data_IF_096704754057
#
_entry.id   IF_096704754057
#
_cell.length_a   1.000
_cell.length_b   1.000
_cell.length_c   1.000
_cell.angle_alpha   90.00
_cell.angle_beta   90.00
_cell.angle_gamma   90.00
#
_symmetry.space_group_name_H-M   'P 1'
#
loop_
_entity.id
_entity.type
_entity.pdbx_description
1 polymer ?
#
# COMPACT_ATOMS: atom_id res chain seq x y z
N UNK A 1 22.93 -9.68 16.08
CA UNK A 1 21.78 -8.17 16.03
C UNK A 1 21.00 -8.44 17.03
N UNK A 2 20.64 -6.98 17.53
CA UNK A 2 20.03 -7.00 18.98
C UNK A 2 17.85 -7.09 18.42
N UNK A 3 17.34 -7.62 18.99
CA UNK A 3 15.72 -8.17 18.85
C UNK A 3 14.77 -6.44 18.17
N UNK A 4 13.92 -7.02 17.23
CA UNK A 4 13.14 -5.85 16.81
C UNK A 4 11.94 -6.07 17.84
N UNK A 5 11.50 -6.92 18.49
CA UNK A 5 10.36 -7.51 19.02
C UNK A 5 10.54 -8.42 19.92
N UNK A 6 9.87 -8.66 20.85
CA UNK A 6 9.84 -9.67 22.04
C UNK A 6 8.76 -10.65 21.83
N UNK A 7 7.70 -9.97 20.85
CA UNK A 7 6.45 -10.93 20.41
C UNK A 7 6.96 -12.10 19.73
N UNK A 8 6.48 -12.92 20.06
CA UNK A 8 6.88 -14.67 19.51
C UNK A 8 5.46 -14.92 18.67
N UNK A 9 5.84 -15.60 17.70
CA UNK A 9 4.49 -15.91 16.97
C UNK A 9 3.94 -17.23 17.48
N UNK A 10 2.84 -17.51 16.87
CA UNK A 10 1.56 -18.62 17.74
C UNK A 10 2.87 -20.00 17.46
N UNK A 11 2.62 -21.03 18.01
CA UNK A 11 3.35 -21.99 18.01
C UNK A 11 2.56 -22.90 16.92
N UNK A 12 3.14 -23.70 16.24
CA UNK A 12 2.40 -24.62 15.13
C UNK A 12 1.78 -26.07 16.41
N UNK A 13 0.73 -26.23 15.61
CA UNK A 13 0.20 -27.73 16.27
C UNK A 13 -0.04 -28.52 15.26
N UNK A 14 0.12 -29.75 15.47
CA UNK A 14 0.50 -31.63 15.12
C UNK A 14 -1.08 -31.49 14.60
N UNK A 15 -1.06 -32.03 13.43
CA UNK A 15 -2.25 -32.66 12.78
C UNK A 15 -2.04 -33.63 12.05
N UNK A 16 -3.02 -34.11 11.90
CA UNK A 16 -3.28 -35.93 11.35
C UNK A 16 -3.01 -35.62 9.78
N UNK A 17 -2.11 -36.66 8.75
CA UNK A 17 -1.90 -36.31 7.66
C UNK A 17 -3.42 -36.06 6.96
N UNK A 18 -3.64 -36.01 5.49
CA UNK A 18 -4.84 -35.84 4.48
C UNK A 18 -4.53 -36.62 3.94
N UNK A 19 -5.73 -37.74 3.55
CA UNK A 19 -5.45 -38.83 2.55
C UNK A 19 -5.09 -38.47 0.94
N UNK A 20 -5.41 -37.00 0.37
CA UNK A 20 -5.21 -36.35 -0.35
C UNK A 20 -3.39 -36.29 -0.60
N UNK A 21 -2.66 -36.24 0.50
CA UNK A 21 -1.31 -36.20 0.52
C UNK A 21 -0.39 -37.39 0.42
N UNK A 22 -1.04 -38.69 1.10
CA UNK A 22 -0.34 -39.77 1.13
C UNK A 22 0.17 -40.58 -0.21
N UNK A 23 1.13 -41.13 0.09
CA UNK A 23 1.87 -41.72 -0.74
C UNK A 23 2.12 -43.41 -0.60
N UNK A 24 1.91 -44.39 -1.67
CA UNK A 24 1.89 -45.48 -1.38
C UNK A 24 2.82 -46.01 -0.74
N UNK A 25 3.85 -45.48 -0.24
CA UNK A 25 5.23 -46.37 0.94
C UNK A 25 4.68 -45.66 2.49
N UNK A 26 4.08 -44.34 2.17
CA UNK A 26 3.76 -43.43 3.73
C UNK A 26 2.54 -44.26 4.18
N UNK A 27 1.22 -45.16 3.13
CA UNK A 27 0.27 -45.74 3.58
C UNK A 27 0.36 -47.08 4.20
N UNK A 28 1.85 -47.70 3.40
CA UNK A 28 2.05 -49.30 3.53
C UNK A 28 2.96 -49.43 4.95
N UNK A 29 3.41 -47.81 5.58
CA UNK A 29 3.92 -47.79 6.83
C UNK A 29 3.11 -47.90 8.00
N UNK A 30 2.47 -46.94 7.39
CA UNK A 30 1.29 -46.88 8.38
C UNK A 30 0.51 -47.68 8.78
N UNK A 31 0.21 -48.47 7.57
CA UNK A 31 -1.40 -49.95 7.94
C UNK A 31 -0.27 -50.93 8.55
N UNK A 32 1.00 -50.96 8.33
CA UNK A 32 2.03 -52.27 9.50
C UNK A 32 2.13 -51.70 10.64
N UNK A 33 2.22 -49.99 10.72
CA UNK A 33 2.50 -50.04 12.09
C UNK A 33 1.13 -49.56 13.02
N UNK A 34 0.11 -49.57 12.60
CA UNK A 34 -0.96 -49.21 13.05
C UNK A 34 -1.47 -50.47 14.21
N UNK A 35 -1.78 -49.33 15.54
CA UNK A 35 -2.50 -50.73 16.55
C UNK A 35 -4.18 -51.04 16.38
N UNK A 36 -4.45 -50.73 15.41
CA UNK A 36 -5.85 -50.75 14.79
C UNK A 36 -6.18 -52.33 14.42
N UNK A 37 -7.48 -52.57 14.93
CA UNK A 37 -7.32 -54.11 14.30
C UNK A 37 -8.83 -54.47 13.05
N UNK A 38 -9.49 -52.90 12.66
CA UNK A 38 -10.34 -52.64 11.74
C UNK A 38 -9.90 -51.54 11.12
N UNK A 39 -9.89 -51.85 9.53
CA UNK A 39 -9.61 -50.74 8.69
C UNK A 39 -10.59 -49.33 8.80
N UNK A 40 -11.88 -49.84 9.14
CA UNK A 40 -12.69 -48.37 9.53
C UNK A 40 -12.49 -47.80 10.69
N UNK A 41 -11.76 -48.18 11.47
CA UNK A 41 -10.84 -47.42 12.34
C UNK A 41 -10.28 -47.02 12.36
N UNK A 42 -8.73 -47.20 11.76
CA UNK A 42 -7.65 -46.63 11.09
C UNK A 42 -8.31 -45.50 10.17
N UNK A 43 -9.07 -45.55 8.98
CA UNK A 43 -9.23 -44.73 8.78
C UNK A 43 -10.18 -43.35 8.95
N UNK A 44 -10.65 -43.71 10.56
CA UNK A 44 -11.12 -42.53 11.40
C UNK A 44 -10.06 -41.96 11.70
N UNK A 45 -9.57 -42.80 12.48
CA UNK A 45 -8.11 -42.28 13.76
C UNK A 45 -6.56 -42.03 13.25
N UNK A 46 -6.15 -42.36 12.10
CA UNK A 46 -4.87 -42.17 11.35
C UNK A 46 -5.43 -40.48 10.45
N UNK A 47 -6.28 -40.34 9.99
CA UNK A 47 -6.19 -39.15 8.89
C UNK A 47 -7.28 -38.47 9.17
N UNK A 48 -7.08 -36.80 9.20
CA UNK A 48 -7.62 -35.56 9.12
C UNK A 48 -8.97 -35.55 8.34
N UNK A 49 -9.93 -35.08 8.73
CA UNK A 49 -11.54 -34.70 8.11
C UNK A 49 -12.01 -35.98 7.37
N UNK A 50 -11.57 -37.15 7.76
CA UNK A 50 -12.23 -38.65 7.68
C UNK A 50 -13.06 -38.99 8.95
N UNK A 51 -14.25 -39.02 8.33
CA UNK A 51 -15.80 -39.40 9.48
C UNK A 51 -15.87 -41.01 9.30
N UNK A 52 -16.93 -41.52 9.87
CA UNK A 52 -17.83 -42.80 9.72
C UNK A 52 -18.17 -43.11 8.21
N UNK A 53 -19.03 -42.48 7.83
CA UNK A 53 -19.30 -42.15 6.30
C UNK A 53 -18.77 -41.97 5.53
N UNK A 54 -17.58 -41.43 5.51
CA UNK A 54 -16.76 -40.93 4.48
C UNK A 54 -15.72 -42.56 4.54
N UNK A 55 -15.51 -42.90 5.81
CA UNK A 55 -14.06 -44.32 5.47
C UNK A 55 -15.21 -45.37 5.20
N UNK A 56 -16.29 -45.37 5.40
CA UNK A 56 -17.03 -46.72 4.65
C UNK A 56 -17.70 -46.36 3.10
N UNK A 57 -17.84 -45.33 2.57
CA UNK A 57 -17.52 -44.87 1.40
C UNK A 57 -16.03 -45.06 0.24
N UNK A 58 -14.79 -44.91 1.35
CA UNK A 58 -13.80 -45.32 0.86
C UNK A 58 -13.77 -46.70 1.28
N UNK A 59 -14.27 -47.61 1.86
CA UNK A 59 -13.61 -48.99 1.82
C UNK A 59 -14.80 -49.48 0.89
N UNK A 60 -16.18 -49.17 0.43
CA UNK A 60 -16.82 -49.59 -0.63
C UNK A 60 -16.13 -49.72 -1.82
N UNK A 61 -15.39 -48.09 -2.47
CA UNK A 61 -15.13 -47.59 -3.62
C UNK A 61 -13.48 -48.57 -3.49
N UNK A 62 -13.06 -49.02 -2.90
CA UNK A 62 -11.94 -49.39 -2.68
C UNK A 62 -12.07 -51.49 -3.02
N UNK A 63 -13.56 -51.75 -2.66
CA UNK A 63 -13.85 -52.74 -2.65
C UNK A 63 -13.14 -53.67 -1.39
N UNK A 64 -13.35 -52.90 -0.57
CA UNK A 64 -12.39 -54.14 1.36
C UNK A 64 -13.36 -53.88 2.30
N UNK A 65 -13.46 -54.75 2.91
CA UNK A 65 -14.22 -55.40 4.00
C UNK A 65 -14.09 -54.27 5.30
N UNK A 66 -14.81 -53.66 5.83
CA UNK A 66 -14.65 -52.58 7.20
C UNK A 66 -13.62 -53.08 8.27
N UNK A 67 -14.08 -54.52 8.37
CA UNK A 67 -13.81 -55.17 9.44
C UNK A 67 -12.23 -56.21 9.13
N UNK A 68 -11.43 -55.57 7.83
CA UNK A 68 -10.70 -56.05 7.54
C UNK A 68 -9.51 -55.27 8.45
N UNK A 69 -8.27 -56.65 8.64
CA UNK A 69 -7.28 -55.94 9.52
C UNK A 69 -6.78 -55.17 8.83
N UNK A 70 -5.81 -54.16 9.29
CA UNK A 70 -5.14 -53.02 8.29
C UNK A 70 -3.77 -54.02 7.87
N UNK A 71 -3.37 -54.60 9.42
CA UNK A 71 -1.49 -55.31 8.84
C UNK A 71 -2.38 -56.28 7.78
N UNK A 72 -3.07 -56.84 7.14
CA UNK A 72 -2.85 -57.63 6.54
C UNK A 72 -3.30 -57.55 5.05
N UNK A 73 -3.41 -56.19 4.39
CA UNK A 73 -3.41 -55.95 3.60
C UNK A 73 -2.49 -56.10 2.56
N UNK A 74 -2.73 -56.68 1.11
CA UNK A 74 -1.76 -57.05 0.25
C UNK A 74 -1.58 -55.84 -0.22
N UNK A 75 -0.43 -55.70 -1.25
CA UNK A 75 -0.23 -54.34 -2.16
C UNK A 75 -0.93 -53.87 -3.19
N UNK A 76 -1.60 -54.98 -3.46
CA UNK A 76 -2.71 -54.65 -4.92
C UNK A 76 -4.14 -53.86 -3.99
N UNK A 77 -4.48 -54.22 -2.47
CA UNK A 77 -4.82 -53.54 -1.93
C UNK A 77 -4.92 -52.57 -1.55
N UNK A 78 -3.61 -51.84 -1.19
CA UNK A 78 -3.17 -51.17 -0.84
C UNK A 78 -3.46 -49.75 -1.93
N UNK A 79 -2.69 -50.29 -2.98
CA UNK A 79 -3.22 -49.42 -3.94
C UNK A 79 -4.44 -49.08 -4.67
N UNK A 80 -5.49 -49.85 -4.57
CA UNK A 80 -6.70 -49.61 -4.38
C UNK A 80 -7.40 -48.73 -3.38
N UNK A 81 -7.00 -48.86 -2.39
CA UNK A 81 -7.25 -47.85 -1.24
C UNK A 81 -6.77 -46.56 -1.71
N UNK A 82 -5.24 -46.60 -2.16
CA UNK A 82 -4.82 -45.18 -2.19
C UNK A 82 -5.81 -44.38 -3.59
N UNK A 83 -6.02 -45.43 -4.46
CA UNK A 83 -6.87 -44.61 -5.59
C UNK A 83 -8.07 -44.33 -5.37
N UNK A 84 -8.70 -44.76 -3.63
CA UNK A 84 -9.90 -44.62 -3.84
C UNK A 84 -9.61 -42.94 -2.79
N UNK A 85 -8.29 -42.52 -2.25
CA UNK A 85 -8.31 -41.27 -2.07
C UNK A 85 -8.13 -40.69 -2.83
N UNK A 86 -7.86 -40.53 -3.94
CA UNK A 86 -7.60 -39.84 -4.80
C UNK A 86 -9.10 -39.15 -5.68
N UNK A 87 -10.21 -41.05 -5.36
CA UNK A 87 -11.55 -40.52 -6.63
C UNK A 87 -12.69 -39.58 -5.55
N UNK A 88 -12.36 -39.96 -4.31
CA UNK A 88 -13.60 -39.62 -2.97
C UNK A 88 -12.76 -37.89 -2.65
N UNK A 89 -13.96 -37.21 -3.23
CA UNK A 89 -13.70 -35.41 -2.34
C UNK A 89 -14.33 -35.47 -0.84
N UNK A 90 -12.91 -35.03 -0.54
CA UNK A 90 -13.12 -35.16 0.93
C UNK A 90 -12.75 -34.16 1.37
N UNK A 91 -13.44 -33.27 2.77
CA UNK A 91 -12.99 -31.70 3.42
C UNK A 91 -11.63 -31.46 3.51
N UNK A 92 -11.33 -30.31 3.29
CA UNK A 92 -9.82 -30.15 3.50
C UNK A 92 -9.43 -30.08 4.91
N UNK A 93 -7.96 -29.96 5.02
CA UNK A 93 -7.04 -30.23 6.25
C UNK A 93 -7.43 -28.90 7.10
N UNK A 94 -7.52 -28.86 8.54
CA UNK A 94 -7.44 -28.19 9.05
C UNK A 94 -6.11 -27.07 8.81
N UNK A 95 -6.50 -25.60 8.84
CA UNK A 95 -5.40 -24.69 8.64
C UNK A 95 -4.70 -24.29 9.86
N UNK A 96 -5.22 -24.32 10.79
CA UNK A 96 -4.82 -23.32 12.06
C UNK A 96 -3.36 -23.93 12.76
N UNK A 97 -2.78 -25.07 11.88
CA UNK A 97 -1.89 -25.89 12.39
C UNK A 97 -1.07 -25.09 12.25
N UNK A 98 -0.47 -24.07 10.67
CA UNK A 98 0.41 -23.17 10.58
C UNK A 98 1.27 -21.87 11.30
N UNK A 99 2.00 -22.13 11.49
CA UNK A 99 2.50 -20.71 12.43
C UNK A 99 3.67 -19.68 11.63
N UNK A 100 2.61 -18.97 11.00
CA UNK A 100 3.29 -17.76 10.73
C UNK A 100 4.66 -16.58 10.92
N UNK A 101 4.61 -15.98 10.18
CA UNK A 101 5.50 -15.01 10.78
C UNK A 101 4.92 -13.56 11.03
N UNK A 102 3.54 -13.11 10.62
CA UNK A 102 3.01 -12.49 10.52
C UNK A 102 3.36 -11.02 9.82
N UNK A 103 2.68 -10.51 9.25
CA UNK A 103 2.45 -9.02 8.74
C UNK A 103 3.25 -7.98 9.47
N UNK A 104 2.94 -7.74 10.62
CA UNK A 104 3.69 -6.53 11.68
C UNK A 104 5.24 -7.52 11.58
N UNK A 105 5.62 -8.51 11.98
CA UNK A 105 6.84 -9.15 12.60
C UNK A 105 8.10 -9.34 10.67
N UNK A 106 7.28 -9.28 10.22
CA UNK A 106 8.17 -8.94 8.93
C UNK A 106 8.11 -7.53 8.21
N UNK A 107 7.43 -6.54 8.99
CA UNK A 107 7.99 -5.10 8.62
C UNK A 107 8.81 -4.60 9.48
N UNK A 108 8.43 -4.89 10.57
CA UNK A 108 9.76 -4.43 11.55
C UNK A 108 11.14 -5.39 11.37
N UNK A 109 11.03 -6.77 10.85
CA UNK A 109 12.31 -7.12 10.47
C UNK A 109 12.96 -6.85 9.34
N UNK A 110 12.29 -5.93 7.95
CA UNK A 110 12.84 -4.90 6.68
C UNK A 110 13.33 -3.80 7.41
N UNK A 111 12.36 -3.00 8.55
CA UNK A 111 12.73 -1.96 8.60
C UNK A 111 13.73 -1.41 9.37
N UNK A 112 14.44 -2.77 10.09
CA UNK A 112 15.31 -3.09 10.71
C UNK A 112 16.56 -2.85 9.96
N UNK A 113 16.74 -4.08 8.83
CA UNK A 113 17.47 -4.75 7.94
C UNK A 113 18.37 -3.95 7.25
N UNK A 114 17.16 -2.95 6.48
CA UNK A 114 17.38 -2.18 5.13
C UNK A 114 16.40 -0.69 5.82
N UNK A 115 17.66 0.34 5.55
CA UNK A 115 16.90 1.74 5.52
C UNK A 115 16.10 1.86 4.05
N UNK A 116 15.43 2.24 4.12
CA UNK A 116 13.85 2.25 2.93
C UNK A 116 13.33 3.46 2.55
N UNK A 117 12.55 3.52 1.85
CA UNK A 117 11.74 4.60 1.81
C UNK A 117 9.91 4.09 1.96
N UNK A 118 9.88 3.10 1.43
CA UNK A 118 8.51 2.11 1.28
C UNK A 118 8.78 1.09 1.69
N UNK A 119 8.27 0.40 2.47
CA UNK A 119 7.82 -0.96 3.13
C UNK A 119 6.56 -1.21 2.72
N UNK A 120 6.06 -2.77 2.25
CA UNK A 120 4.80 -3.16 2.35
C UNK A 120 4.76 -4.49 2.57
N UNK A 121 4.12 -5.37 3.58
CA UNK A 121 3.69 -6.56 3.61
C UNK A 121 2.25 -7.01 3.80
N UNK A 122 2.61 -8.17 3.30
CA UNK A 122 0.91 -9.02 2.97
C UNK A 122 1.29 -10.49 3.60
N UNK A 123 0.02 -10.98 4.41
CA UNK A 123 -0.57 -12.38 5.03
C UNK A 123 -1.66 -12.77 3.99
N UNK A 124 -1.14 -13.49 3.37
CA UNK A 124 -2.60 -14.51 2.44
C UNK A 124 -3.35 -15.28 3.03
N UNK A 125 -4.46 -15.90 3.06
CA UNK A 125 -5.34 -16.84 3.77
C UNK A 125 -4.85 -18.58 3.25
N UNK A 126 -4.86 -19.19 4.17
CA UNK A 126 -3.99 -20.71 4.02
C UNK A 126 -4.75 -21.32 2.51
N UNK A 127 -3.90 -22.20 2.01
CA UNK A 127 -4.42 -22.70 0.73
C UNK A 127 -3.99 -24.23 1.12
N UNK A 128 -4.18 -24.91 0.05
CA UNK A 128 -4.13 -26.17 0.36
C UNK A 128 -3.68 -26.99 -0.96
N UNK A 129 -2.05 -27.69 -0.87
CA UNK A 129 -1.52 -28.16 -1.97
C UNK A 129 -1.49 -29.60 -1.36
N UNK A 130 -2.32 -30.73 -2.24
CA UNK A 130 -1.82 -32.18 -2.16
C UNK A 130 -2.01 -32.48 -1.10
N UNK A 131 -2.99 -31.98 0.02
CA UNK A 131 -3.50 -32.35 1.61
C UNK A 131 -2.91 -31.82 2.39
N UNK A 132 -1.92 -30.73 2.38
CA UNK A 132 -1.12 -30.34 2.85
C UNK A 132 -1.23 -29.23 3.14
N UNK A 133 -2.00 -28.15 4.46
CA UNK A 133 -2.25 -26.75 4.59
C UNK A 133 -0.53 -26.30 4.33
N UNK A 134 -0.70 -24.85 3.38
CA UNK A 134 0.06 -23.86 3.53
C UNK A 134 -0.20 -22.62 3.37
N UNK A 135 0.73 -21.87 3.62
CA UNK A 135 0.47 -20.21 3.77
C UNK A 135 1.81 -19.58 3.41
N UNK A 136 1.15 -18.73 2.75
CA UNK A 136 1.94 -17.71 1.86
C UNK A 136 1.95 -15.73 2.53
N UNK A 137 3.21 -15.55 2.67
CA UNK A 137 3.31 -14.23 2.98
C UNK A 137 4.87 -13.61 2.24
N UNK A 138 4.11 -12.03 2.02
CA UNK A 138 5.02 -11.69 1.05
C UNK A 138 5.77 -10.34 1.84
N UNK A 139 6.39 -9.39 1.25
CA UNK A 139 7.10 -8.49 1.46
C UNK A 139 7.74 -7.61 0.62
N UNK A 140 7.48 -6.27 0.44
CA UNK A 140 8.39 -5.57 -0.82
C UNK A 140 9.19 -4.48 0.14
N UNK A 141 10.27 -4.24 -0.29
CA UNK A 141 11.08 -2.73 0.03
C UNK A 141 11.39 -2.05 -0.97
N UNK A 142 11.39 -0.84 -1.05
CA UNK A 142 11.59 -0.18 -2.13
C UNK A 142 12.59 1.82 -1.74
N UNK A 143 13.41 1.96 -2.44
CA UNK A 143 14.11 2.88 -2.44
C UNK A 143 15.32 3.02 -0.94
N UNK A 144 15.63 4.09 -0.84
CA UNK A 144 16.84 4.57 -0.03
C UNK A 144 18.38 3.75 0.07
N UNK A 145 19.03 2.76 0.83
CA UNK A 145 19.70 2.33 0.42
C UNK A 145 20.12 0.95 -0.70
N UNK A 146 18.95 0.77 -0.93
CA UNK A 146 18.90 -0.17 -2.06
C UNK A 146 19.70 0.68 -3.07
N UNK A 147 20.37 -0.91 -3.97
CA UNK A 147 21.15 -0.32 -5.32
C UNK A 147 19.78 -0.32 -6.66
N UNK A 148 20.45 1.01 -6.52
CA UNK A 148 19.29 2.03 -7.73
C UNK A 148 19.28 1.04 -8.99
N UNK A 149 20.54 0.41 -9.60
CA UNK A 149 20.65 -0.21 -10.73
C UNK A 149 21.15 -1.89 -10.67
N UNK A 150 20.18 -2.49 -11.08
CA UNK A 150 20.85 -4.26 -11.02
C UNK A 150 19.19 -4.81 -10.63
N UNK A 151 19.46 -6.30 -11.00
CA UNK A 151 18.78 -7.02 -10.42
C UNK A 151 17.87 -7.13 -8.98
N UNK A 152 16.63 -7.27 -9.13
CA UNK A 152 15.75 -6.75 -7.41
C UNK A 152 16.40 -8.12 -6.87
N UNK A 153 16.37 -7.63 -5.70
CA UNK A 153 17.01 -8.89 -4.54
C UNK A 153 15.93 -9.82 -4.12
N UNK A 154 16.20 -11.00 -4.09
CA UNK A 154 14.69 -11.91 -3.99
C UNK A 154 15.33 -12.62 -2.04
N UNK A 155 14.62 -12.42 -1.28
CA UNK A 155 14.85 -13.08 -0.37
C UNK A 155 13.94 -14.31 0.25
N UNK A 156 14.20 -15.32 0.07
CA UNK A 156 13.29 -16.79 0.19
C UNK A 156 13.38 -17.28 1.54
N UNK A 157 11.83 -17.49 1.50
CA UNK A 157 11.81 -18.26 3.63
C UNK A 157 10.95 -19.70 3.32
N UNK A 158 11.10 -20.48 3.72
CA UNK A 158 10.01 -21.77 3.84
C UNK A 158 10.27 -22.57 5.39
N UNK A 159 9.28 -22.08 6.03
CA UNK A 159 9.07 -22.34 7.35
C UNK A 159 10.14 -21.99 8.22
N UNK A 160 10.00 -20.51 8.41
CA UNK A 160 10.94 -19.74 8.59
C UNK A 160 12.83 -19.76 8.82
N UNK A 161 13.21 -20.39 7.73
CA UNK A 161 14.51 -20.88 7.23
C UNK A 161 14.56 -19.94 5.89
N UNK A 162 15.92 -19.44 5.75
CA UNK A 162 16.29 -19.04 4.83
C UNK A 162 17.00 -19.81 3.71
N UNK A 163 16.50 -19.57 2.13
CA UNK A 163 17.03 -20.70 1.33
C UNK A 163 18.17 -20.10 0.83
N UNK A 164 18.93 -20.12 0.55
CA UNK A 164 19.98 -19.34 0.10
C UNK A 164 20.69 -19.84 -1.14
N UNK A 165 20.60 -20.75 -1.38
CA UNK A 165 21.20 -21.66 -2.72
C UNK A 165 20.35 -21.83 -4.12
N UNK A 166 20.03 -22.20 -5.04
CA UNK A 166 19.75 -22.94 -5.90
C UNK A 166 18.47 -21.80 -6.67
N UNK A 167 18.67 -20.29 -6.46
CA UNK A 167 17.43 -19.47 -6.74
C UNK A 167 16.62 -19.98 -8.00
N UNK A 168 18.01 -20.34 -9.24
CA UNK A 168 17.01 -20.58 -10.29
C UNK A 168 16.09 -21.96 -10.30
N UNK A 169 16.22 -22.42 -9.63
CA UNK A 169 15.20 -23.94 -9.45
C UNK A 169 14.10 -23.77 -8.50
N UNK A 170 14.01 -22.47 -7.83
CA UNK A 170 12.93 -22.16 -6.88
C UNK A 170 11.41 -21.84 -7.88
N UNK A 171 10.10 -22.66 -7.19
CA UNK A 171 8.90 -21.83 -7.48
C UNK A 171 9.18 -20.21 -6.62
N UNK A 172 9.77 -19.54 -5.78
CA UNK A 172 9.20 -18.78 -5.36
C UNK A 172 9.94 -17.50 -6.83
N UNK A 173 10.82 -17.86 -7.05
CA UNK A 173 11.73 -16.94 -8.12
C UNK A 173 10.83 -17.03 -9.84
N UNK A 174 10.41 -18.37 -9.97
CA UNK A 174 9.83 -18.75 -11.20
C UNK A 174 8.55 -17.75 -10.67
N UNK A 175 7.48 -17.45 -10.00
CA UNK A 175 6.46 -16.88 -9.65
C UNK A 175 7.00 -15.38 -9.78
N UNK A 176 7.92 -14.85 -9.50
CA UNK A 176 8.37 -13.88 -9.33
C UNK A 176 8.76 -13.01 -10.94
N UNK A 177 9.56 -14.12 -11.58
CA UNK A 177 9.94 -14.06 -12.98
C UNK A 177 8.44 -14.07 -14.03
N UNK A 178 7.69 -14.24 -13.84
CA UNK A 178 6.04 -14.25 -14.27
C UNK A 178 5.25 -13.35 -14.22
N UNK A 179 5.54 -12.35 -13.31
CA UNK A 179 4.74 -10.90 -13.03
C UNK A 179 5.24 -10.46 -14.37
N UNK A 180 4.66 -9.40 -14.77
CA UNK A 180 4.74 -7.91 -15.74
C UNK A 180 5.20 -6.95 -14.73
N UNK A 181 6.57 -6.93 -14.10
CA UNK A 181 7.02 -5.69 -13.42
C UNK A 181 6.70 -4.38 -14.21
N UNK A 182 6.77 -4.43 -15.56
CA UNK A 182 6.26 -2.94 -15.98
C UNK A 182 4.84 -2.53 -15.65
N UNK A 183 4.39 -2.91 -15.48
CA UNK A 183 2.79 -2.82 -15.43
C UNK A 183 2.91 -1.76 -13.39
N UNK A 184 3.89 -2.34 -12.90
CA UNK A 184 3.90 -1.89 -12.10
C UNK A 184 4.94 -0.93 -11.42
N UNK A 185 5.45 -0.09 -12.51
CA UNK A 185 6.13 0.58 -11.96
C UNK A 185 7.62 0.43 -12.19
N UNK A 186 8.45 -0.58 -11.90
CA UNK A 186 9.85 -1.27 -12.27
C UNK A 186 10.37 -1.80 -13.63
N UNK A 187 11.55 -1.90 -13.95
CA UNK A 187 12.01 -1.99 -14.81
C UNK A 187 12.20 -3.83 -15.18
N UNK A 188 12.23 -4.34 -16.34
CA UNK A 188 12.11 -5.99 -16.67
C UNK A 188 12.98 -5.88 -17.65
N UNK A 189 14.56 -5.54 -17.80
CA UNK A 189 15.45 -6.14 -18.71
C UNK A 189 15.54 -7.76 -18.70
N UNK A 190 15.30 -8.37 -19.68
CA UNK A 190 14.99 -9.81 -19.73
C UNK A 190 14.25 -10.54 -19.38
N UNK A 191 13.20 -9.95 -18.79
CA UNK A 191 11.85 -10.47 -18.03
C UNK A 191 12.23 -10.61 -16.39
N UNK A 192 13.34 -10.10 -15.98
CA UNK A 192 13.53 -10.48 -14.42
C UNK A 192 13.28 -8.88 -13.96
N UNK A 193 12.65 -8.23 -13.11
CA UNK A 193 12.69 -7.04 -12.37
C UNK A 193 14.17 -6.24 -12.09
N UNK A 194 14.68 -5.07 -12.68
CA UNK A 194 15.30 -4.31 -11.88
C UNK A 194 15.14 -3.04 -11.21
N UNK A 195 15.99 -2.24 -10.46
CA UNK A 195 15.89 -1.65 -9.74
C UNK A 195 15.81 -1.44 -7.88
N UNK A 196 15.80 -0.56 -7.25
CA UNK A 196 16.14 -0.15 -5.61
C UNK A 196 14.50 -0.86 -5.54
N UNK A 197 14.81 -2.20 -5.86
CA UNK A 197 14.00 -2.94 -4.72
C UNK A 197 14.66 -4.65 -4.01
N UNK A 198 13.78 -4.73 -2.89
CA UNK A 198 13.95 -6.36 -2.34
C UNK A 198 12.09 -6.96 -2.26
N UNK A 199 12.35 -8.20 -2.41
CA UNK A 199 11.27 -8.40 -2.37
C UNK A 199 11.44 -9.95 -1.63
N UNK A 200 10.55 -9.82 -0.30
CA UNK A 200 10.66 -11.22 0.67
C UNK A 200 9.36 -11.98 0.53
N UNK A 201 9.53 -13.30 -0.08
CA UNK A 201 8.21 -14.10 0.10
C UNK A 201 8.77 -15.34 1.15
N UNK A 202 7.67 -16.17 1.91
CA UNK A 202 7.87 -16.95 2.90
C UNK A 202 7.11 -17.70 2.57
N UNK A 203 7.20 -19.20 2.52
CA UNK A 203 5.77 -20.42 2.55
C UNK A 203 6.01 -21.17 3.54
N UNK A 204 4.99 -20.93 4.53
CA UNK A 204 4.53 -21.88 5.63
C UNK A 204 4.25 -22.93 5.37
N UNK A 205 4.23 -24.30 5.64
CA UNK A 205 3.60 -25.68 5.22
C UNK A 205 3.56 -26.96 5.93
N UNK A 206 3.12 -27.39 6.79
CA UNK A 206 3.27 -28.74 7.17
C UNK A 206 4.23 -29.68 6.64
N UNK A 207 4.25 -29.66 5.56
CA UNK A 207 5.21 -30.49 4.50
C UNK A 207 5.81 -29.36 3.38
N UNK A 208 6.92 -29.04 3.25
CA UNK A 208 7.59 -28.24 2.23
C UNK A 208 8.05 -29.06 0.93
N UNK A 209 7.75 -28.56 -0.45
CA UNK A 209 7.99 -29.64 -1.82
C UNK A 209 9.30 -28.98 -2.28
N UNK A 210 10.49 -29.57 -1.71
CA UNK A 210 11.22 -29.27 -2.22
C UNK A 210 11.85 -30.09 -3.36
N UNK A 211 12.81 -29.44 -4.24
CA UNK A 211 13.44 -29.95 -5.66
C UNK A 211 14.16 -31.06 -5.36
N UNK A 212 15.15 -30.72 -4.04
CA UNK A 212 15.92 -31.64 -3.87
C UNK A 212 16.49 -32.54 -2.23
N UNK A 213 16.97 -32.76 -2.04
CA UNK A 213 16.97 -33.62 -0.34
C UNK A 213 17.67 -32.33 0.27
N UNK A 214 18.43 -31.53 -0.84
CA UNK A 214 19.37 -30.80 0.24
C UNK A 214 18.39 -29.18 0.35
N UNK A 215 17.01 -29.57 0.13
CA UNK A 215 16.16 -28.33 0.40
C UNK A 215 16.58 -26.93 0.45
N UNK A 216 17.26 -27.02 -0.79
CA UNK A 216 17.63 -25.44 -1.13
C UNK A 216 16.82 -24.48 -1.91
N UNK A 217 15.60 -25.43 -2.37
CA UNK A 217 14.73 -24.68 -3.70
C UNK A 217 13.23 -25.90 -3.34
N UNK A 218 12.43 -24.75 -3.17
CA UNK A 218 11.06 -25.20 -3.35
C UNK A 218 10.49 -26.04 -4.65
N UNK A 219 10.00 -27.08 -5.04
CA UNK A 219 9.59 -27.46 -6.12
C UNK A 219 8.01 -26.67 -6.76
N UNK A 220 8.60 -26.30 -8.05
CA UNK A 220 7.30 -25.80 -8.99
C UNK A 220 5.71 -27.23 -9.03
N UNK A 221 5.08 -26.60 -7.84
CA UNK A 221 3.75 -26.83 -7.67
C UNK A 221 2.43 -25.78 -8.34
N UNK A 222 1.41 -25.66 -8.60
CA UNK A 222 0.96 -24.80 -9.64
C UNK A 222 0.12 -24.42 -8.40
N UNK A 223 -0.24 -24.63 -7.40
CA UNK A 223 -1.04 -23.90 -6.47
C UNK A 223 -0.22 -23.59 -5.14
N UNK A 224 0.84 -23.67 -5.31
CA UNK A 224 1.90 -22.67 -4.32
C UNK A 224 1.96 -21.48 -5.17
N UNK A 225 2.72 -21.92 -6.90
CA UNK A 225 3.33 -21.15 -7.54
C UNK A 225 2.11 -19.87 -8.25
N UNK A 226 0.84 -20.05 -7.78
CA UNK A 226 -0.11 -19.23 -8.38
C UNK A 226 -0.45 -18.13 -6.71
N UNK A 227 -0.70 -19.11 -5.45
CA UNK A 227 -0.35 -18.28 -4.41
C UNK A 227 1.00 -17.55 -3.84
N UNK A 228 1.89 -17.80 -4.11
CA UNK A 228 3.35 -17.04 -4.74
C UNK A 228 3.02 -15.41 -5.34
N UNK A 229 2.88 -16.00 -6.12
CA UNK A 229 2.10 -14.98 -7.77
C UNK A 229 1.41 -13.96 -7.03
N UNK A 230 0.09 -14.48 -6.56
CA UNK A 230 -0.80 -13.77 -5.47
C UNK A 230 -0.36 -12.71 -4.78
N UNK A 231 0.01 -12.99 -3.89
CA UNK A 231 1.13 -12.73 -2.75
C UNK A 231 1.97 -11.41 -3.13
N UNK A 232 3.08 -11.75 -3.67
CA UNK A 232 3.96 -10.69 -4.91
C UNK A 232 3.21 -9.80 -5.17
N UNK A 233 2.05 -9.74 -6.42
CA UNK A 233 1.00 -9.16 -6.93
C UNK A 233 -0.10 -8.03 -6.20
N UNK A 234 -0.15 -8.92 -4.81
CA UNK A 234 -0.61 -7.50 -4.01
C UNK A 234 0.01 -6.36 -3.62
N UNK A 235 1.51 -6.84 -2.75
CA UNK A 235 2.74 -5.78 -2.46
C UNK A 235 3.14 -4.84 -3.63
N UNK A 236 2.80 -5.36 -4.94
CA UNK A 236 3.62 -4.57 -6.04
C UNK A 236 2.37 -3.63 -6.42
N UNK A 237 0.92 -4.04 -5.97
CA UNK A 237 0.13 -2.85 -6.60
C UNK A 237 -0.11 -1.90 -5.32
N UNK A 238 0.76 -2.58 -4.67
CA UNK A 238 0.07 -1.11 -3.07
C UNK A 238 1.91 -0.24 -3.07
N UNK A 239 3.07 -0.57 -3.61
CA UNK A 239 3.97 0.13 -4.28
C UNK A 239 4.06 0.92 -5.69
N UNK A 240 2.81 0.47 -6.72
CA UNK A 240 2.31 0.96 -7.99
C UNK A 240 1.82 2.32 -7.33
N UNK A 241 0.86 2.34 -6.59
CA UNK A 241 -0.09 3.39 -5.49
C UNK A 241 1.50 4.41 -5.19
N UNK A 242 2.10 3.64 -4.71
CA UNK A 242 3.12 4.91 -3.92
C UNK A 242 3.69 5.25 -5.31
N UNK A 243 4.83 4.80 -5.83
CA UNK A 243 5.17 5.36 -6.96
C UNK A 243 4.56 6.28 -7.87
N UNK A 244 2.91 6.07 -8.08
CA UNK A 244 2.10 7.20 -9.13
C UNK A 244 2.26 8.05 -8.15
N UNK A 245 1.83 8.23 -6.75
CA UNK A 245 1.77 9.00 -6.00
C UNK A 245 3.46 10.03 -6.47
N UNK A 246 4.34 10.03 -6.03
CA UNK A 246 5.59 10.01 -6.12
C UNK A 246 5.83 10.81 -7.60
N UNK A 247 5.56 10.65 -8.65
CA UNK A 247 5.75 11.04 -10.03
C UNK A 247 4.71 12.09 -10.18
N UNK A 248 3.39 11.85 -9.93
CA UNK A 248 2.80 13.22 -9.86
C UNK A 248 3.27 14.31 -9.06
N UNK A 249 3.63 13.93 -7.86
CA UNK A 249 4.25 15.04 -7.29
C UNK A 249 5.47 15.50 -7.85
N UNK A 250 6.30 14.66 -8.44
CA UNK A 250 7.60 15.52 -9.24
C UNK A 250 6.80 15.94 -10.10
N UNK A 251 6.44 15.86 -11.11
CA UNK A 251 5.57 16.74 -12.63
C UNK A 251 5.06 17.80 -12.05
N UNK A 252 3.99 18.01 -10.85
CA UNK A 252 3.67 18.83 -10.08
C UNK A 252 4.77 19.74 -9.74
N UNK A 253 6.01 19.82 -9.24
CA UNK A 253 6.87 20.31 -8.92
C UNK A 253 7.60 20.70 -10.13
N UNK A 254 8.09 20.08 -10.67
CA UNK A 254 8.75 20.62 -12.84
C UNK A 254 7.95 21.56 -12.83
N UNK A 255 6.62 21.61 -12.95
CA UNK A 255 5.70 22.02 -14.11
C UNK A 255 5.69 23.75 -13.06
N UNK A 256 5.67 23.62 -11.40
CA UNK A 256 5.82 25.08 -10.72
C UNK A 256 6.97 25.19 -10.77
N UNK A 257 8.68 24.94 -11.27
CA UNK A 257 9.32 25.69 -11.07
C UNK A 257 9.59 26.19 -12.55
N UNK A 258 9.19 25.52 -13.79
CA UNK A 258 9.00 26.40 -14.93
C UNK A 258 8.13 27.48 -14.94
N UNK A 259 7.21 27.37 -14.46
CA UNK A 259 6.02 28.18 -13.93
C UNK A 259 6.41 29.78 -13.75
N UNK A 260 7.67 29.49 -12.67
CA UNK A 260 8.21 30.44 -11.57
C UNK A 260 9.14 30.54 -12.76
N UNK A 261 9.49 30.04 -13.19
CA UNK A 261 10.96 31.39 -13.96
C UNK A 261 10.56 31.23 -15.47
N UNK A 262 9.50 30.74 -15.83
CA UNK A 262 8.75 31.52 -17.56
C UNK A 262 8.05 32.95 -17.27
N UNK A 263 7.29 32.44 -16.28
CA UNK A 263 6.12 33.70 -16.64
C UNK A 263 6.55 34.69 -16.12
N UNK A 264 7.31 35.24 -15.04
CA UNK A 264 7.58 36.79 -14.66
C UNK A 264 8.76 37.30 -15.73
N UNK A 265 9.26 36.10 -16.78
CA UNK A 265 9.99 36.71 -18.19
C UNK A 265 9.47 37.58 -19.01
N UNK A 266 8.72 36.59 -19.26
CA UNK A 266 6.93 36.81 -20.41
C UNK A 266 6.12 38.13 -19.82
N UNK A 267 5.89 38.13 -18.69
CA UNK A 267 5.64 39.51 -17.95
C UNK A 267 6.24 40.70 -18.46
N UNK A 268 7.22 40.94 -17.57
CA UNK A 268 8.66 41.87 -18.05
C UNK A 268 8.43 42.03 -19.74
N UNK A 269 9.06 41.02 -19.97
CA UNK A 269 9.05 41.25 -21.71
C UNK A 269 7.47 42.24 -22.37
N UNK A 270 6.73 41.31 -22.19
CA UNK A 270 5.75 42.34 -22.65
C UNK A 270 4.89 43.42 -22.32
N UNK A 271 5.35 43.89 -21.06
CA UNK A 271 5.20 45.02 -19.80
C UNK A 271 6.62 46.25 -20.97
N UNK A 272 7.43 45.72 -20.81
CA UNK A 272 8.66 46.17 -21.81
C UNK A 272 7.90 46.99 -23.25
N UNK A 273 7.24 45.72 -24.05
CA UNK A 273 7.21 46.00 -25.38
C UNK A 273 5.75 46.93 -25.35
N UNK A 274 4.75 46.83 -24.35
CA UNK A 274 3.89 47.84 -24.33
C UNK A 274 3.66 49.32 -23.97
N UNK A 275 4.94 49.33 -22.97
CA UNK A 275 5.30 50.71 -21.88
C UNK A 275 4.27 50.66 -21.33
N UNK A 276 4.21 49.49 -20.74
CA UNK A 276 2.82 49.30 -19.59
C UNK A 276 3.10 48.55 -18.36
N UNK A 277 2.87 48.79 -17.28
CA UNK A 277 3.42 48.30 -16.02
C UNK A 277 2.82 46.32 -15.96
N UNK A 278 4.38 45.85 -15.24
CA UNK A 278 3.90 44.51 -14.88
C UNK A 278 2.84 43.85 -14.54
N UNK A 279 2.06 43.28 -15.17
CA UNK A 279 0.96 42.85 -14.90
C UNK A 279 0.94 41.57 -13.78
N UNK A 280 0.05 41.53 -12.59
CA UNK A 280 -0.21 40.54 -11.50
C UNK A 280 -0.02 38.97 -12.76
N UNK A 281 0.71 38.10 -11.83
CA UNK A 281 0.94 36.82 -12.42
C UNK A 281 -0.02 35.93 -11.99
N UNK A 282 0.14 35.89 -10.50
CA UNK A 282 -0.70 35.34 -9.82
C UNK A 282 -1.83 34.55 -10.35
N UNK A 283 -3.19 35.39 -10.57
CA UNK A 283 -4.10 34.46 -11.26
C UNK A 283 -4.23 33.43 -12.02
N UNK A 284 -2.96 33.70 -13.06
CA UNK A 284 -2.35 33.02 -13.79
C UNK A 284 -2.07 31.83 -13.57
N UNK A 285 -0.82 31.62 -12.62
CA UNK A 285 -0.43 30.63 -12.08
C UNK A 285 -1.24 29.74 -11.95
N UNK A 286 -2.09 30.25 -10.42
CA UNK A 286 -2.84 29.65 -9.78
C UNK A 286 -4.10 28.77 -10.78
N UNK A 287 -4.34 29.46 -12.22
CA UNK A 287 -5.58 28.71 -12.87
C UNK A 287 -4.30 27.85 -13.93
N UNK A 288 -3.31 27.93 -13.84
CA UNK A 288 -2.17 26.81 -14.14
C UNK A 288 -2.20 25.59 -13.92
N UNK A 289 -1.65 25.88 -12.13
CA UNK A 289 -1.38 24.80 -11.44
C UNK A 289 -2.71 24.38 -10.78
N UNK A 290 -4.15 24.61 -11.10
CA UNK A 290 -4.97 24.35 -10.68
C UNK A 290 -4.90 24.26 -8.77
N UNK A 291 -4.79 25.42 -8.85
CA UNK A 291 -4.75 26.46 -7.20
C UNK A 291 -5.53 27.04 -6.58
N UNK A 292 -6.04 26.92 -5.44
CA UNK A 292 -6.76 28.07 -4.82
C UNK A 292 -6.36 29.36 -5.12
N UNK A 293 -6.65 30.56 -5.43
CA UNK A 293 -6.23 31.87 -6.00
C UNK A 293 -6.78 32.41 -4.92
N UNK A 294 -6.07 33.42 -3.88
CA UNK A 294 -6.67 34.29 -2.94
C UNK A 294 -5.87 35.71 -3.50
N UNK A 295 -6.57 36.52 -4.11
CA UNK A 295 -5.71 37.84 -5.01
C UNK A 295 -6.58 39.21 -3.97
N UNK A 296 -5.95 40.11 -3.47
CA UNK A 296 -6.35 41.25 -3.30
C UNK A 296 -6.51 42.06 -4.03
N UNK A 297 -7.46 43.09 -4.01
CA UNK A 297 -7.50 44.17 -4.66
C UNK A 297 -7.40 45.63 -3.87
N UNK A 298 -6.98 46.44 -4.04
CA UNK A 298 -7.14 47.76 -3.33
C UNK A 298 -7.84 48.90 -4.34
N UNK A 299 -9.14 49.66 -3.70
CA UNK A 299 -9.06 50.98 -4.70
C UNK A 299 -9.29 51.65 -3.51
N UNK A 300 -9.22 52.95 -3.69
CA UNK A 300 -9.28 54.47 -3.08
C UNK A 300 -10.47 54.56 -3.10
N UNK A 301 -11.26 55.47 -2.27
CA UNK A 301 -12.56 56.14 -2.04
C UNK A 301 -12.43 56.83 -1.40
N UNK A 302 -13.32 58.36 -1.14
CA UNK A 302 -13.50 59.60 -0.67
C UNK A 302 -12.97 60.14 0.74
N UNK A 303 -13.13 58.65 1.19
CA UNK A 303 -13.30 58.48 2.73
C UNK A 303 -12.44 57.47 3.49
N UNK A 304 -11.34 56.86 2.13
CA UNK A 304 -10.41 55.80 2.88
C UNK A 304 -9.88 54.54 1.17
N UNK A 305 -10.06 53.23 2.25
CA UNK A 305 -9.98 52.25 1.02
C UNK A 305 -11.07 50.67 0.80
N UNK A 306 -11.54 50.85 0.06
CA UNK A 306 -12.42 49.55 -0.79
C UNK A 306 -11.14 48.30 -0.93
N UNK A 307 -11.56 47.31 -0.01
CA UNK A 307 -10.48 45.94 0.30
C UNK A 307 -11.53 45.17 -0.53
N UNK A 308 -10.99 44.02 -1.78
CA UNK A 308 -11.77 43.10 -1.87
C UNK A 308 -11.01 41.50 -1.94
N UNK A 309 -10.79 41.20 -1.25
CA UNK A 309 -10.41 39.71 -0.92
C UNK A 309 -11.21 38.63 -2.44
N UNK A 310 -10.94 38.32 -3.08
CA UNK A 310 -11.17 37.49 -4.24
C UNK A 310 -10.65 36.00 -4.19
N UNK A 311 -11.30 34.81 -3.82
CA UNK A 311 -11.38 33.72 -3.32
C UNK A 311 -11.45 32.95 -4.94
N UNK A 312 -10.97 32.14 -5.18
CA UNK A 312 -11.20 31.19 -6.36
C UNK A 312 -10.78 29.80 -6.22
N UNK A 313 -11.32 28.49 -6.41
CA UNK A 313 -11.29 27.44 -6.42
C UNK A 313 -10.71 26.67 -7.87
N UNK A 314 -9.77 26.59 -8.36
CA UNK A 314 -9.16 26.08 -9.36
C UNK A 314 -8.70 24.23 -9.51
N UNK A 315 -9.44 24.52 -8.40
CA UNK A 315 -9.02 22.52 -7.71
C UNK A 315 -10.06 22.05 -8.41
N UNK A 316 -9.64 20.03 -8.69
CA UNK A 316 -10.89 19.53 -8.90
C UNK A 316 -11.94 18.81 -7.86
N UNK A 317 -11.72 19.54 -6.69
CA UNK A 317 -12.31 19.15 -5.33
C UNK A 317 -12.85 20.56 -4.23
N UNK A 318 -14.13 20.27 -3.96
CA UNK A 318 -14.44 21.24 -3.11
C UNK A 318 -13.63 21.46 -2.02
N UNK A 319 -13.25 22.82 -1.40
CA UNK A 319 -12.09 22.91 -0.38
C UNK A 319 -13.07 23.39 0.77
N UNK A 320 -12.90 23.90 1.70
CA UNK A 320 -13.39 24.59 2.85
C UNK A 320 -12.02 24.98 3.64
N UNK A 321 -12.18 26.65 4.04
CA UNK A 321 -11.09 26.75 4.12
C UNK A 321 -11.15 27.74 5.27
N UNK A 322 -10.43 28.82 6.14
CA UNK A 322 -10.73 29.82 7.00
C UNK A 322 -9.90 30.64 6.17
N UNK A 323 -9.95 31.90 6.10
CA UNK A 323 -9.22 33.32 5.59
C UNK A 323 -9.14 33.91 6.67
N UNK A 324 -7.69 34.19 7.34
CA UNK A 324 -7.50 35.15 8.64
C UNK A 324 -6.78 36.83 7.83
N UNK A 325 -7.93 37.94 7.93
CA UNK A 325 -6.88 38.89 7.48
C UNK A 325 -6.22 39.87 8.43
N UNK A 326 -4.61 39.74 8.95
CA UNK A 326 -4.60 40.03 10.00
C UNK A 326 -3.92 41.52 9.81
N UNK A 327 -4.79 42.46 9.81
CA UNK A 327 -4.29 44.08 9.38
C UNK A 327 -4.42 45.03 10.82
N UNK A 328 -3.62 46.30 10.93
CA UNK A 328 -3.69 46.92 12.33
C UNK A 328 -4.32 48.13 11.93
N UNK A 329 -5.95 47.86 11.03
CA UNK A 329 -6.70 48.85 10.56
C UNK A 329 -8.10 48.12 11.13
N UNK A 330 -9.35 48.54 11.82
CA UNK A 330 -10.80 48.40 11.42
C UNK A 330 -11.06 48.45 10.38
N UNK A 331 -12.04 47.21 10.22
CA UNK A 331 -12.70 47.61 8.90
C UNK A 331 -14.24 47.89 9.20
N UNK A 332 -14.88 48.27 8.15
CA UNK A 332 -16.45 48.93 8.26
C UNK A 332 -17.10 48.22 6.88
N UNK A 333 -18.17 48.10 6.85
CA UNK A 333 -19.26 47.69 5.76
C UNK A 333 -18.53 45.96 5.44
N UNK A 334 -18.02 45.22 5.99
CA UNK A 334 -17.68 44.06 5.77
C UNK A 334 -18.82 42.91 5.38
N UNK A 335 -18.56 42.60 3.85
CA UNK A 335 -19.85 41.96 3.39
C UNK A 335 -18.88 40.33 2.49
N UNK A 336 -19.39 39.03 3.55
CA UNK A 336 -19.87 38.88 4.51
C UNK A 336 -19.07 39.23 5.73
N UNK A 337 -19.89 39.19 6.87
CA UNK A 337 -19.48 39.74 8.42
C UNK A 337 -18.43 38.55 8.55
N UNK A 338 -17.03 39.15 9.13
CA UNK A 338 -16.03 38.22 9.81
C UNK A 338 -16.49 37.94 11.40
N UNK A 339 -16.16 36.97 11.53
CA UNK A 339 -15.20 36.87 13.36
C UNK A 339 -14.01 37.70 13.63
N UNK A 340 -14.50 38.70 14.23
CA UNK A 340 -12.92 39.51 14.45
C UNK A 340 -12.43 38.97 15.94
N UNK A 341 -11.19 38.96 15.74
CA UNK A 341 -10.45 38.66 17.33
C UNK A 341 -8.83 39.40 17.51
N UNK A 342 -8.73 40.16 18.23
CA UNK A 342 -7.02 40.82 18.76
C UNK A 342 -6.83 40.04 19.04
N UNK A 343 -5.29 40.04 18.11
CA UNK A 343 -4.10 39.64 18.49
C UNK A 343 -2.91 40.41 18.51
N UNK A 344 -2.65 40.74 19.62
CA UNK A 344 -1.33 42.29 19.83
C UNK A 344 -2.07 43.25 19.82
N UNK A 345 -1.33 44.17 18.66
CA UNK A 345 -1.92 45.42 17.95
C UNK A 345 -2.14 45.47 16.65
N UNK A 346 -3.00 44.32 16.44
CA UNK A 346 -3.54 44.23 15.03
C UNK A 346 -5.35 43.24 15.20
N UNK A 347 -5.98 43.29 14.16
CA UNK A 347 -7.21 42.95 13.98
C UNK A 347 -7.23 41.61 13.04
N UNK A 348 -7.32 40.46 13.85
CA UNK A 348 -7.66 39.44 12.96
C UNK A 348 -8.95 39.19 12.70
N UNK A 349 -9.30 39.17 11.00
CA UNK A 349 -10.86 39.28 10.54
C UNK A 349 -10.72 38.14 9.89
N UNK A 350 -11.84 36.93 10.50
CA UNK A 350 -11.97 35.23 10.31
C UNK A 350 -13.33 35.28 9.36
N UNK A 351 -12.69 34.65 7.97
CA UNK A 351 -14.03 34.29 7.05
C UNK A 351 -13.73 32.91 6.98
N UNK A 352 -14.98 31.59 7.34
CA UNK A 352 -14.97 30.46 6.71
C UNK A 352 -15.82 30.83 5.47
N UNK A 353 -15.24 29.56 4.62
CA UNK A 353 -15.15 29.70 3.52
C UNK A 353 -15.37 28.66 3.00
N UNK A 354 -16.69 27.53 2.00
CA UNK A 354 -16.59 26.69 1.31
C UNK A 354 -16.93 26.93 0.12
N UNK A 355 -16.12 26.88 -0.51
CA UNK A 355 -16.32 26.46 -2.42
C UNK A 355 -16.18 25.25 -3.23
N UNK A 356 -16.56 24.88 -4.13
CA UNK A 356 -16.74 23.55 -5.01
C UNK A 356 -15.93 24.51 -5.69
N UNK A 357 -15.30 23.42 -6.32
CA UNK A 357 -14.95 23.24 -7.97
C UNK A 357 -15.09 24.34 -8.70
N UNK A 358 -14.25 25.42 -9.50
CA UNK A 358 -14.71 26.46 -10.14
C UNK A 358 -15.99 27.30 -9.55
N UNK A 359 -16.02 27.67 -8.08
CA UNK A 359 -16.82 28.79 -7.79
C UNK A 359 -15.23 29.53 -7.09
N UNK A 360 -16.51 31.20 -6.81
CA UNK A 360 -15.41 31.69 -6.22
C UNK A 360 -16.34 32.46 -5.14
N UNK A 361 -15.29 33.43 -4.29
CA UNK A 361 -16.51 34.35 -3.64
C UNK A 361 -15.70 35.66 -3.22
N UNK A 362 -16.00 36.80 -3.14
CA UNK A 362 -15.12 38.11 -2.90
C UNK A 362 -15.77 38.35 -1.71
N UNK A 363 -14.85 38.48 -1.09
CA UNK A 363 -15.00 39.43 0.56
C UNK A 363 -14.14 41.15 0.50
N UNK A 364 -15.64 41.36 0.53
CA UNK A 364 -15.44 42.96 0.78
C UNK A 364 -15.35 43.72 2.06
N UNK A 365 -14.32 44.88 2.14
CA UNK A 365 -15.13 45.51 3.09
C UNK A 365 -14.33 47.08 3.25
N UNK A 366 -14.43 47.97 3.90
CA UNK A 366 -13.64 49.59 3.72
C UNK A 366 -13.11 49.43 4.91
N UNK A 367 -11.75 50.32 4.93
CA UNK A 367 -10.51 51.09 5.74
C UNK A 367 -11.02 52.50 6.00
N UNK A 368 -11.39 52.67 6.76
CA UNK A 368 -11.49 54.56 6.98
C UNK A 368 -10.15 55.41 7.29
N UNK A 369 -9.91 56.57 6.78
CA UNK A 369 -8.71 57.01 7.26
C UNK A 369 -9.18 58.02 8.04
N UNK A 370 -8.45 57.35 9.31
CA UNK A 370 -8.72 58.16 10.44
C UNK A 370 -6.85 58.45 10.72
N UNK A 371 -6.85 60.05 10.90
CA UNK A 371 -5.97 60.33 11.95
C UNK A 371 -4.27 59.65 11.57
N UNK A 372 -3.89 59.48 10.45
CA UNK A 372 -2.60 59.13 10.51
C UNK A 372 -2.21 58.78 8.96
N UNK A 373 -2.99 58.60 8.04
CA UNK A 373 -2.59 58.33 6.83
C UNK A 373 -2.03 59.40 5.89
N UNK A 374 -1.13 60.54 6.35
CA UNK A 374 -0.95 61.95 5.52
C UNK A 374 -0.45 61.08 4.37
N UNK A 375 -1.41 61.42 3.67
CA UNK A 375 -1.12 61.61 1.78
C UNK A 375 -0.45 60.50 1.33
N UNK A 376 -0.63 59.38 1.83
CA UNK A 376 0.06 58.06 0.81
C UNK A 376 -1.27 57.87 -0.08
N UNK A 377 -0.57 57.57 -1.55
CA UNK A 377 -1.22 57.40 -2.48
C UNK A 377 -1.61 55.44 -2.14
N UNK A 378 -1.23 55.19 -1.79
CA UNK A 378 -1.06 53.28 -1.54
C UNK A 378 -1.14 53.58 -0.33
N UNK A 379 -1.68 52.34 0.32
CA UNK A 379 -1.98 51.32 1.63
C UNK A 379 -1.19 50.14 1.37
N UNK A 380 -0.03 49.71 2.27
CA UNK A 380 0.09 48.27 1.71
C UNK A 380 -0.39 47.54 3.23
N UNK A 381 -1.02 46.35 2.52
CA UNK A 381 -1.33 45.31 3.43
C UNK A 381 -0.61 44.41 3.47
N UNK A 382 -0.78 43.40 4.82
CA UNK A 382 0.13 42.29 4.32
C UNK A 382 -0.90 41.02 3.89
N UNK A 383 -0.35 40.04 3.16
CA UNK A 383 -0.73 39.02 2.53
C UNK A 383 -1.86 38.03 3.68
N UNK A 384 -3.17 38.17 3.20
CA UNK A 384 -4.17 37.06 3.67
C UNK A 384 -3.57 35.76 3.98
N UNK A 385 -4.18 35.05 5.70
CA UNK A 385 -3.78 34.12 5.90
C UNK A 385 -4.91 32.82 5.38
N UNK A 386 -4.79 31.45 5.39
CA UNK A 386 -5.50 30.58 4.85
C UNK A 386 -4.93 29.33 5.95
N UNK A 387 -6.15 29.03 6.99
CA UNK A 387 -5.98 27.77 7.16
C UNK A 387 -7.20 26.38 6.82
N UNK A 388 -6.76 25.07 6.87
CA UNK A 388 -7.50 24.32 6.62
C UNK A 388 -6.76 24.32 5.03
N UNK A 389 -6.22 24.33 4.51
CA UNK A 389 -5.43 23.66 2.96
C UNK A 389 -4.16 23.07 3.30
N UNK A 390 -3.78 22.30 2.20
CA UNK A 390 -1.91 22.91 2.17
C UNK A 390 -1.28 23.76 1.46
N UNK A 391 -0.38 24.04 1.69
CA UNK A 391 0.64 25.26 1.36
C UNK A 391 0.41 24.74 -0.47
N UNK A 392 0.55 23.87 -1.01
CA UNK A 392 1.10 23.49 -2.39
C UNK A 392 0.16 23.87 -3.26
N UNK A 393 -1.30 24.21 -1.84
CA UNK A 393 -2.64 24.03 -3.40
C UNK A 393 -3.14 25.75 -2.88
N UNK A 394 -2.22 26.77 -2.55
CA UNK A 394 -2.45 27.90 -2.81
C UNK A 394 -1.80 28.80 -3.11
N UNK A 395 -2.42 29.76 -3.86
CA UNK A 395 -1.32 30.58 -4.36
C UNK A 395 -2.15 32.11 -4.14
N UNK A 396 -0.94 33.06 -3.75
CA UNK A 396 -1.41 34.26 -3.66
C UNK A 396 -1.58 35.26 -1.65
N UNK A 397 -1.41 33.88 -1.24
CA UNK A 397 -1.88 33.53 0.50
C UNK A 397 -0.90 32.74 1.04
N UNK A 398 -0.94 33.68 2.59
CA UNK A 398 0.13 31.98 3.51
C UNK A 398 -0.56 31.15 4.05
N UNK A 399 -0.13 30.36 4.23
CA UNK A 399 -1.24 28.93 4.81
C UNK A 399 -0.79 28.92 6.20
N UNK A 400 -1.62 29.14 6.99
CA UNK A 400 -1.70 28.88 8.28
C UNK A 400 -2.00 27.45 8.42
N UNK A 401 -0.85 26.36 9.50
CA UNK A 401 -0.88 24.95 9.69
C UNK A 401 -0.05 24.17 9.61
N UNK A 402 0.45 23.49 10.55
CA UNK A 402 1.72 22.80 10.73
C UNK A 402 2.34 22.21 9.50
N UNK A 403 3.58 22.15 9.42
CA UNK A 403 4.35 21.17 8.36
C UNK A 403 4.72 20.00 8.04
#
# INVERSE_FOLDING_TARGET
>A
FERATDLLPAPPAEIKPHPAGIELGTLIKMLRYTDQQRLLTFLKESFSKIGAVTAEKICTHAKLKPACKPQKLTHEETERLLTAFKSIKIAPPPTDCLSPISEDLIYKGVEKEYTVDFIETTKRSPAVYAGNPFLVEAAIAYGGDLPAEGKVEILRFANRVPLLYQQGACAITHAIERINWKYYGLLQPGGFPAGPCAIMVHVASTNVPFTSESKNAIAEVPEILGEVENAVRTVSGRLKKYLGKRELLSKRKEKENLIKRVLPRLATKVSDILDRDTPNIDPVVARIMGNLLVNRSVVRNENGFDVEIQVVNHTDTAQSLKIHDLIPFEIKSAEPEPRRAVIGDRFDHLWEVSLRSGEHVSLMYAIEAEGGVDGREEISLPAPMVEGVSVELVTGAKVLGHG
#
